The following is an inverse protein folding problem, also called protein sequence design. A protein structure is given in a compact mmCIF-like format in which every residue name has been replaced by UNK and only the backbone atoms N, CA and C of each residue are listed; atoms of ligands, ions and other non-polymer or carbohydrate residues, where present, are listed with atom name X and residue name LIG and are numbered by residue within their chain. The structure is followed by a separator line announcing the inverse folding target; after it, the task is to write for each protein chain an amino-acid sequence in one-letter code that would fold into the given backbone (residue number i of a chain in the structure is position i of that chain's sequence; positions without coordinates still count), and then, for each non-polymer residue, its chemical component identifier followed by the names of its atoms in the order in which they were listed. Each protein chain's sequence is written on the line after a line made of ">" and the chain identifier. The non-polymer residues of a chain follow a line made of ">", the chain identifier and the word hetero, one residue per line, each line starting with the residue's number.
data_IF_127778793016
#
_entry.id   IF_127778793016
#
_cell.length_a   1.000
_cell.length_b   1.000
_cell.length_c   1.000
_cell.angle_alpha   90.00
_cell.angle_beta   90.00
_cell.angle_gamma   90.00
#
_symmetry.space_group_name_H-M   'P 1'
#
loop_
_entity.id
_entity.type
_entity.pdbx_description
1 polymer ?
#
# COMPACT_ATOMS: atom_id res chain seq x y z
N UNK A 1 -20.84 -8.74 -5.25
CA UNK A 1 -19.37 -7.98 -4.72
C UNK A 1 -18.35 -9.33 -4.18
N UNK A 2 -17.33 -9.17 -4.93
CA UNK A 2 -16.23 -10.56 -3.72
C UNK A 2 -15.61 -9.11 -3.10
N UNK A 3 -15.38 -9.71 -2.00
CA UNK A 3 -14.61 -8.85 -0.87
C UNK A 3 -13.55 -9.93 0.01
N UNK A 4 -12.32 -9.28 -1.02
CA UNK A 4 -10.92 -9.98 -0.44
C UNK A 4 -10.68 -10.16 0.89
N UNK A 5 -10.21 -10.88 2.19
CA UNK A 5 -9.31 -10.55 2.44
C UNK A 5 -8.30 -10.21 2.17
N UNK A 6 -8.17 -9.18 2.52
CA UNK A 6 -5.80 -9.13 2.79
C UNK A 6 -5.52 -9.30 4.09
N UNK A 7 -4.21 -10.25 3.99
CA UNK A 7 -3.33 -10.42 4.76
C UNK A 7 -2.33 -9.45 4.45
N UNK A 8 -1.42 -8.93 5.55
CA UNK A 8 -0.43 -8.39 5.38
C UNK A 8 0.98 -9.40 5.69
N UNK A 9 1.48 -9.53 5.24
CA UNK A 9 3.21 -10.11 5.45
C UNK A 9 3.72 -9.12 6.52
N UNK A 10 4.53 -10.10 6.98
CA UNK A 10 5.27 -9.37 8.18
C UNK A 10 6.64 -8.49 7.63
N UNK A 11 7.04 -8.70 6.96
CA UNK A 11 8.27 -7.89 5.73
C UNK A 11 7.63 -6.66 5.62
N UNK A 12 6.18 -7.06 4.55
CA UNK A 12 5.43 -5.63 4.01
C UNK A 12 4.94 -4.86 5.39
N UNK A 13 4.75 -5.15 6.02
CA UNK A 13 4.48 -4.26 7.52
C UNK A 13 5.82 -3.34 8.11
N UNK A 14 6.94 -3.94 8.22
CA UNK A 14 7.76 -3.68 8.25
C UNK A 14 8.52 -2.72 7.57
N UNK A 15 8.45 -2.71 6.18
CA UNK A 15 8.63 -1.70 4.93
C UNK A 15 7.71 -0.58 5.03
N UNK A 16 6.61 -0.61 4.91
CA UNK A 16 5.62 0.34 5.45
C UNK A 16 5.61 1.48 6.42
N UNK A 17 6.46 0.38 7.53
CA UNK A 17 6.15 1.21 8.83
C UNK A 17 7.96 2.04 8.87
N UNK A 18 8.53 1.39 8.09
CA UNK A 18 10.03 2.31 7.64
C UNK A 18 9.93 3.43 6.72
N UNK A 19 8.98 3.11 5.82
CA UNK A 19 8.95 4.41 4.57
C UNK A 19 8.14 5.54 5.63
N UNK A 20 7.11 5.18 6.59
CA UNK A 20 6.22 6.39 7.54
C UNK A 20 7.72 6.94 8.52
N UNK A 21 8.69 6.45 8.87
CA UNK A 21 9.61 6.82 9.87
C UNK A 21 10.35 7.46 9.12
N UNK A 22 10.86 7.29 7.81
CA UNK A 22 11.79 8.53 7.03
C UNK A 22 10.91 9.70 6.12
N UNK A 23 9.71 9.36 6.06
CA UNK A 23 9.19 10.36 6.15
C UNK A 23 8.64 11.32 6.98
N UNK A 24 8.17 11.02 8.42
CA UNK A 24 8.23 11.25 9.53
C UNK A 24 9.72 12.30 10.19
N UNK A 25 10.86 12.05 9.79
CA UNK A 25 11.77 12.70 10.66
C UNK A 25 12.16 13.83 9.04
N UNK A 26 11.75 13.61 8.32
CA UNK A 26 12.06 14.77 7.49
C UNK A 26 10.56 16.05 7.36
N UNK A 27 9.28 15.40 7.73
CA UNK A 27 8.25 15.77 7.36
C UNK A 27 6.79 15.14 8.00
N UNK A 28 6.80 16.09 8.92
CA UNK A 28 5.18 14.87 9.98
C UNK A 28 3.88 14.84 8.67
N UNK A 29 3.81 15.72 8.54
CA UNK A 29 2.68 16.09 7.41
C UNK A 29 2.60 15.42 5.95
N UNK A 30 3.87 15.18 5.50
CA UNK A 30 4.27 14.01 4.73
C UNK A 30 4.09 12.26 4.65
N UNK A 31 4.31 12.26 6.21
CA UNK A 31 4.33 10.84 6.78
C UNK A 31 2.84 10.23 7.23
N UNK A 32 2.15 11.14 7.54
CA UNK A 32 0.59 11.33 7.79
C UNK A 32 -0.14 11.20 6.52
N UNK A 33 0.33 11.93 5.06
CA UNK A 33 -0.24 11.58 3.77
C UNK A 33 0.51 10.34 3.51
N UNK A 34 1.72 10.00 3.47
CA UNK A 34 1.92 8.34 2.79
C UNK A 34 1.02 7.40 3.76
N UNK A 35 0.81 7.58 5.26
CA UNK A 35 0.10 6.55 6.04
C UNK A 35 -1.20 6.43 5.43
N UNK A 36 -1.63 7.70 5.05
CA UNK A 36 -3.45 7.91 4.56
C UNK A 36 -3.74 7.13 3.10
N UNK A 37 -2.97 7.54 2.08
CA UNK A 37 -2.93 7.08 0.75
C UNK A 37 -2.14 5.30 0.77
N UNK A 38 -1.55 4.69 1.44
CA UNK A 38 -1.08 3.51 1.55
C UNK A 38 -2.16 3.07 2.28
N UNK A 39 -3.18 3.20 3.26
CA UNK A 39 -4.29 2.42 3.67
C UNK A 39 -5.45 2.19 2.70
N UNK A 40 -5.95 3.62 1.72
CA UNK A 40 -6.50 3.89 0.83
C UNK A 40 -6.23 2.77 0.29
N UNK A 41 -4.84 2.66 -0.56
CA UNK A 41 -4.98 1.68 -1.48
C UNK A 41 -4.89 0.24 -0.86
N UNK A 42 -4.45 -0.39 0.13
CA UNK A 42 -4.69 -1.53 0.64
C UNK A 42 -6.48 -1.77 1.17
N UNK A 43 -7.67 -0.84 1.69
CA UNK A 43 -8.68 -1.04 1.58
C UNK A 43 -9.31 -1.27 0.00
N UNK A 44 -8.50 -0.32 -0.78
CA UNK A 44 -8.89 -0.74 -2.60
C UNK A 44 -8.50 -2.00 -2.71
N UNK A 45 -7.64 -2.76 -2.40
CA UNK A 45 -7.44 -4.05 -2.42
C UNK A 45 -8.76 -5.05 -2.29
N UNK A 46 -9.38 -4.60 -1.36
CA UNK A 46 -10.32 -5.07 -0.61
C UNK A 46 -11.51 -5.54 -1.85
N UNK A 47 -11.87 -4.57 -2.69
CA UNK A 47 -12.94 -4.33 -3.69
C UNK A 47 -12.05 -4.99 -5.18
N UNK A 48 -10.99 -4.63 -5.31
CA UNK A 48 -10.59 -4.08 -6.97
C UNK A 48 -9.09 -4.98 -6.97
N UNK A 49 -9.06 -5.65 -6.38
CA UNK A 49 -7.56 -6.83 -6.21
C UNK A 49 -7.50 -7.14 -7.86
N UNK A 50 -8.54 -7.45 -8.44
CA UNK A 50 -8.43 -8.16 -9.94
C UNK A 50 -9.00 -7.22 -11.46
N UNK A 51 -8.52 -6.00 -10.83
CA UNK A 51 -8.49 -4.82 -11.89
C UNK A 51 -7.52 -4.42 -12.56
N UNK A 52 -6.26 -5.24 -11.85
CA UNK A 52 -4.44 -5.07 -12.17
C UNK A 52 -4.34 -6.11 -13.11
N UNK A 53 -3.56 -5.77 -13.76
CA UNK A 53 -3.22 -6.84 -14.56
C UNK A 53 -2.26 -7.59 -14.00
N UNK A 54 -2.09 -9.34 -14.15
CA UNK A 54 -0.88 -10.00 -13.55
C UNK A 54 0.19 -10.01 -14.13
N UNK A 55 1.52 -9.87 -13.60
CA UNK A 55 2.60 -10.29 -14.46
C UNK A 55 2.93 -11.66 -14.33
N UNK A 56 4.16 -12.23 -15.39
CA UNK A 56 4.06 -13.85 -15.40
C UNK A 56 4.45 -14.73 -14.26
N UNK A 57 4.23 -14.20 -13.26
CA UNK A 57 4.24 -14.54 -11.89
C UNK A 57 3.30 -14.66 -10.97
N UNK A 58 1.60 -13.73 -11.66
CA UNK A 58 0.58 -13.77 -11.31
C UNK A 58 0.66 -12.78 -9.98
N UNK A 59 1.40 -11.53 -9.68
CA UNK A 59 1.82 -10.79 -8.97
C UNK A 59 1.01 -9.41 -9.95
N UNK A 60 0.39 -8.83 -8.53
CA UNK A 60 0.01 -7.51 -9.30
C UNK A 60 0.43 -6.26 -8.63
N UNK A 61 0.61 -5.10 -9.12
CA UNK A 61 1.37 -3.85 -8.96
C UNK A 61 0.05 -2.69 -8.60
N UNK A 62 -0.10 -2.61 -7.60
CA UNK A 62 -0.74 -0.66 -7.10
C UNK A 62 0.31 0.08 -6.95
N UNK A 63 0.77 1.05 -7.83
CA UNK A 63 2.34 2.64 -7.35
C UNK A 63 1.00 3.85 -6.94
N UNK A 64 1.32 3.52 -5.49
CA UNK A 64 1.16 5.13 -4.83
C UNK A 64 1.31 6.29 -5.90
N UNK A 65 0.54 7.44 -5.58
CA UNK A 65 0.27 8.68 -6.34
C UNK A 65 1.09 9.94 -6.27
N UNK A 66 1.45 9.47 -5.01
CA UNK A 66 2.47 10.94 -4.27
C UNK A 66 3.88 10.26 -3.66
N UNK A 67 3.60 8.94 -3.46
CA UNK A 67 4.63 8.52 -3.23
C UNK A 67 5.65 7.43 -3.97
N UNK A 68 6.52 7.60 -4.30
CA UNK A 68 7.31 7.32 -5.31
C UNK A 68 8.17 5.84 -4.48
#
# INVERSE_FOLDING_TARGET
>A
MIRFVVDILPEAEAEIREAFFWYFERSPIAADAFRAETFQAIDGLTTDALMWPEDEGGIRRHILRHFP
#
